data_IF_863018933528
#
_entry.id   IF_863018933528
#
_cell.length_a   1.000
_cell.length_b   1.000
_cell.length_c   1.000
_cell.angle_alpha   90.00
_cell.angle_beta   90.00
_cell.angle_gamma   90.00
#
_symmetry.space_group_name_H-M   'P 1'
#
loop_
_entity.id
_entity.type
_entity.pdbx_description
1 polymer ?
#
# COMPACT_ATOMS: atom_id res chain seq x y z
N UNK A 1 19.03 -13.71 6.92
CA UNK A 1 17.76 -13.05 6.02
C UNK A 1 18.02 -11.71 6.33
N UNK A 2 17.33 -11.04 5.47
CA UNK A 2 17.82 -9.54 5.52
C UNK A 2 16.67 -8.67 5.16
N UNK A 3 16.68 -7.25 5.71
CA UNK A 3 15.89 -6.54 4.47
C UNK A 3 15.94 -6.85 2.77
N UNK A 4 16.54 -7.07 2.65
CA UNK A 4 16.57 -6.98 0.79
C UNK A 4 15.45 -8.12 0.82
N UNK A 5 15.56 -9.58 1.48
CA UNK A 5 15.08 -10.33 1.21
C UNK A 5 13.44 -10.66 1.02
N UNK A 6 13.12 -9.63 2.35
CA UNK A 6 11.53 -9.00 2.87
C UNK A 6 11.20 -8.89 1.37
N UNK A 7 11.97 -7.44 0.99
CA UNK A 7 11.15 -6.84 -0.44
C UNK A 7 10.97 -8.04 -1.04
N UNK A 8 12.05 -8.51 -1.61
CA UNK A 8 12.08 -9.66 -2.97
C UNK A 8 11.09 -10.60 -2.74
N UNK A 9 10.96 -11.01 -1.45
CA UNK A 9 10.17 -11.99 -1.51
C UNK A 9 8.80 -11.70 -1.45
N UNK A 10 8.35 -10.43 -1.24
CA UNK A 10 7.08 -10.07 -1.29
C UNK A 10 6.61 -9.82 -2.23
N UNK A 11 5.25 -10.40 -2.45
CA UNK A 11 4.32 -9.98 -3.95
C UNK A 11 3.26 -9.98 -3.17
N UNK A 12 1.89 -9.16 -4.40
CA UNK A 12 1.00 -8.24 -3.78
C UNK A 12 0.28 -9.43 -3.16
N UNK A 13 0.23 -10.82 -3.59
CA UNK A 13 -0.67 -11.28 -2.80
C UNK A 13 -0.60 -12.12 -1.58
N UNK A 14 0.68 -12.02 -0.98
CA UNK A 14 1.35 -12.14 -0.01
C UNK A 14 0.83 -11.38 0.47
N UNK A 15 1.17 -9.86 0.09
CA UNK A 15 1.40 -8.54 0.91
C UNK A 15 -0.08 -8.27 1.04
N UNK A 16 -1.04 -8.84 0.82
CA UNK A 16 -2.69 -8.80 0.93
C UNK A 16 -2.59 -9.44 1.86
N UNK A 17 -2.46 -10.80 2.25
CA UNK A 17 -2.59 -11.75 3.12
C UNK A 17 -1.18 -11.22 4.56
N UNK A 18 -0.53 -10.31 4.75
CA UNK A 18 0.04 -9.60 5.66
C UNK A 18 -1.02 -8.39 6.37
N UNK A 19 -1.47 -7.92 5.39
CA UNK A 19 -2.32 -6.95 5.41
C UNK A 19 -3.77 -7.59 6.54
N UNK A 20 -4.18 -8.22 6.07
CA UNK A 20 -5.20 -8.75 6.92
C UNK A 20 -4.87 -9.31 7.68
N UNK A 21 -3.42 -9.91 7.79
CA UNK A 21 -3.41 -10.55 9.65
C UNK A 21 -2.47 -9.71 10.57
N UNK A 22 -2.60 -8.38 9.85
CA UNK A 22 -1.99 -7.29 10.53
C UNK A 22 -2.99 -6.40 11.65
N UNK A 23 -3.49 -6.36 12.79
CA UNK A 23 -4.35 -5.26 13.68
C UNK A 23 -4.39 -4.28 13.00
N UNK A 24 -4.71 -3.61 13.14
CA UNK A 24 -5.15 -1.89 12.80
C UNK A 24 -4.73 -1.80 12.11
N UNK A 25 -3.83 -2.51 10.94
CA UNK A 25 -3.35 -1.68 9.96
C UNK A 25 -4.33 -1.55 8.43
N UNK A 26 -3.98 -0.22 7.93
CA UNK A 26 -4.49 -0.08 6.50
C UNK A 26 -3.90 0.19 5.40
N UNK A 27 -4.71 -0.33 4.84
CA UNK A 27 -4.34 -0.58 2.89
C UNK A 27 -4.57 0.48 1.78
N UNK A 28 -3.59 0.89 1.80
CA UNK A 28 -3.98 2.38 0.74
C UNK A 28 -3.24 1.78 -0.67
N UNK A 29 -4.14 2.40 -1.66
CA UNK A 29 -4.12 2.73 -3.10
C UNK A 29 -3.32 3.73 -3.42
N UNK A 30 -2.08 3.92 -3.80
CA UNK A 30 -1.58 5.08 -3.94
C UNK A 30 -1.65 5.84 -5.66
N UNK A 31 -2.65 5.02 -6.75
CA UNK A 31 -3.13 5.13 -8.09
C UNK A 31 -3.53 6.15 -7.92
N UNK A 32 -3.69 6.60 -8.91
CA UNK A 32 -5.10 7.75 -9.63
C UNK A 32 -6.14 7.80 -9.18
N UNK A 33 -7.42 8.56 -9.05
CA UNK A 33 -8.70 8.20 -8.85
C UNK A 33 -9.55 7.54 -9.66
N UNK A 34 -8.79 8.11 -10.94
CA UNK A 34 -9.74 7.19 -11.99
C UNK A 34 -9.39 5.62 -11.62
N UNK A 35 -8.18 5.07 -11.75
CA UNK A 35 -7.92 4.04 -11.48
C UNK A 35 -8.49 3.37 -10.32
N UNK A 36 -8.67 3.79 -9.29
CA UNK A 36 -8.84 3.43 -8.30
C UNK A 36 -10.23 2.61 -8.63
N UNK A 37 -11.56 3.95 -9.23
CA UNK A 37 -12.60 3.16 -9.41
C UNK A 37 -12.52 2.50 -10.33
N UNK A 38 -11.75 2.62 -11.39
CA UNK A 38 -12.34 1.81 -12.65
C UNK A 38 -11.83 -0.48 -12.12
N UNK A 39 -11.51 -0.60 -10.88
CA UNK A 39 -11.13 -1.36 -10.09
C UNK A 39 -10.28 -1.07 -8.96
N UNK A 40 -10.41 -1.83 -7.67
CA UNK A 40 -9.44 -1.67 -6.19
C UNK A 40 -9.38 -3.30 -6.09
N UNK A 41 -8.45 -3.47 -4.68
CA UNK A 41 -8.40 -4.51 -3.74
C UNK A 41 -9.50 -3.69 -3.10
N UNK A 42 -10.58 -5.08 -2.75
CA UNK A 42 -11.06 -4.62 -1.45
C UNK A 42 -10.83 -3.99 -0.69
N UNK A 43 -11.30 -2.97 0.50
CA UNK A 43 -11.01 -2.66 1.42
C UNK A 43 -9.67 -1.75 1.52
N UNK A 44 -8.94 -1.44 0.46
CA UNK A 44 -8.00 -0.26 0.30
C UNK A 44 -9.23 1.45 -0.15
N UNK A 45 -8.47 1.78 0.84
CA UNK A 45 -8.54 3.52 0.50
C UNK A 45 -7.74 4.25 -0.64
N UNK A 46 -8.42 5.31 -1.39
CA UNK A 46 -7.74 5.67 -2.22
C UNK A 46 -6.80 7.10 -1.90
N UNK A 47 -5.77 6.94 -1.43
CA UNK A 47 -4.72 8.50 -1.59
C UNK A 47 -3.59 8.46 -2.81
N UNK A 48 -4.04 8.96 -3.45
CA UNK A 48 -2.86 9.05 -4.68
C UNK A 48 -1.40 9.92 -4.12
N UNK A 49 -0.39 8.99 -4.99
CA UNK A 49 0.94 9.67 -4.26
C UNK A 49 1.10 11.20 -4.63
N UNK A 50 0.20 12.16 -5.68
CA UNK A 50 0.45 13.44 -5.17
C UNK A 50 -0.20 14.04 -4.15
N UNK A 51 -1.11 13.44 -3.29
CA UNK A 51 -1.59 13.73 -2.10
C UNK A 51 -1.41 13.04 -0.86
N UNK A 52 -0.09 12.51 -0.78
CA UNK A 52 -0.21 11.29 0.41
C UNK A 52 -0.15 12.06 1.70
N UNK A 53 0.00 13.63 1.64
CA UNK A 53 -0.17 14.43 3.13
C UNK A 53 -1.22 14.24 3.72
N UNK A 54 -2.72 13.83 2.89
CA UNK A 54 -3.78 13.34 3.07
C UNK A 54 -4.15 12.06 3.95
N UNK A 55 -2.71 11.15 3.94
CA UNK A 55 -2.48 9.85 5.21
C UNK A 55 -3.23 10.61 6.32
N UNK A 56 -2.88 11.88 7.03
CA UNK A 56 -3.08 11.97 8.20
C UNK A 56 -4.42 12.12 9.02
N UNK A 57 -5.58 12.22 7.45
CA UNK A 57 -6.92 12.02 8.07
C UNK A 57 -7.10 10.62 8.50
N UNK A 58 -6.24 9.66 7.96
CA UNK A 58 -6.91 8.16 8.35
C UNK A 58 -5.51 7.51 9.19
N UNK A 59 -4.60 7.78 9.59
CA UNK A 59 -3.42 7.31 10.52
C UNK A 59 -2.57 7.67 11.32
N UNK A 60 -1.92 7.30 12.23
CA UNK A 60 -1.34 8.00 13.33
C UNK A 60 0.30 7.33 13.02
N UNK A 61 1.01 7.86 13.37
CA UNK A 61 2.57 7.80 12.94
C UNK A 61 2.79 6.01 13.31
N UNK A 62 1.93 5.22 13.80
CA UNK A 62 2.39 3.98 14.28
C UNK A 62 0.96 3.02 13.81
N UNK A 63 0.72 3.57 12.72
CA UNK A 63 -0.27 2.57 12.12
C UNK A 63 0.70 1.70 10.79
N UNK A 64 0.25 0.50 10.79
CA UNK A 64 0.75 -0.35 9.90
C UNK A 64 -0.34 -0.10 8.68
N UNK A 65 0.97 0.72 7.47
CA UNK A 65 0.57 0.87 6.34
C UNK A 65 1.09 -0.02 5.04
N UNK A 66 -0.05 -0.81 4.44
CA UNK A 66 0.29 -1.28 2.93
C UNK A 66 0.06 -0.88 1.76
N UNK A 67 0.62 -0.51 1.01
CA UNK A 67 0.51 0.65 -0.13
C UNK A 67 0.93 -0.32 -1.09
N UNK A 68 0.28 -0.24 -2.62
CA UNK A 68 0.10 -0.45 -3.38
C UNK A 68 0.09 0.47 -4.63
N UNK A 69 0.39 0.09 -5.79
CA UNK A 69 -0.37 0.77 -7.09
C UNK A 69 -0.18 -0.01 -8.50
N UNK A 70 -0.52 0.36 -9.49
CA UNK A 70 -0.07 -0.86 -10.51
C UNK A 70 1.18 -1.59 -10.73
N UNK A 71 2.23 -1.37 -10.75
CA UNK A 71 2.87 -2.38 -10.85
C UNK A 71 4.08 -2.04 -9.65
N UNK A 72 4.06 -1.59 -8.80
CA UNK A 72 4.85 -1.00 -7.17
C UNK A 72 5.96 0.24 -7.47
N UNK A 73 6.07 0.21 -8.09
CA UNK A 73 6.90 1.83 -8.07
C UNK A 73 6.36 3.16 -7.74
N UNK A 74 5.46 3.54 -8.19
CA UNK A 74 4.91 4.71 -7.42
C UNK A 74 4.73 4.56 -5.70
N UNK A 75 4.32 3.13 -5.45
CA UNK A 75 3.95 2.88 -4.18
C UNK A 75 5.31 2.84 -3.51
N UNK A 76 6.18 2.38 -4.27
CA UNK A 76 7.30 2.73 -3.84
C UNK A 76 8.33 3.87 -3.60
N UNK A 77 7.57 4.78 -3.97
CA UNK A 77 8.36 6.67 -3.94
C UNK A 77 7.51 6.53 -2.57
N UNK A 78 5.83 6.22 -2.51
CA UNK A 78 5.36 6.58 -0.99
C UNK A 78 5.28 6.02 0.14
N UNK A 79 6.04 5.18 0.03
CA UNK A 79 6.92 4.50 1.13
C UNK A 79 7.46 5.15 1.70
N UNK A 80 8.99 6.03 0.61
CA UNK A 80 10.16 6.61 0.96
C UNK A 80 9.45 8.06 1.58
N UNK A 81 8.25 8.40 0.64
CA UNK A 81 7.83 10.13 1.44
C UNK A 81 7.35 9.76 2.46
N UNK A 82 6.65 8.38 2.82
CA UNK A 82 5.71 8.64 4.44
C UNK A 82 6.70 8.35 5.29
N UNK A 83 7.65 7.45 5.37
CA UNK A 83 9.07 6.98 6.27
C UNK A 83 9.52 8.82 6.67
N UNK A 84 9.93 9.42 5.32
CA UNK A 84 10.29 10.89 5.57
C UNK A 84 9.25 11.56 6.30
N UNK A 85 8.24 11.48 6.79
CA UNK A 85 7.16 12.13 7.40
C UNK A 85 6.58 11.50 8.78
N UNK A 86 7.48 10.63 9.26
CA UNK A 86 7.79 10.02 10.47
C UNK A 86 7.02 8.48 10.84
N UNK A 87 6.02 8.17 9.64
CA UNK A 87 5.56 6.69 9.44
C UNK A 87 5.81 5.81 9.78
N UNK A 88 6.28 4.65 10.54
CA UNK A 88 6.94 4.15 11.20
C UNK A 88 6.81 2.31 10.81
N UNK A 89 5.87 1.92 9.97
CA UNK A 89 5.64 0.65 9.82
C UNK A 89 4.53 0.66 8.29
N UNK A 90 5.43 1.31 7.43
CA UNK A 90 5.10 1.20 5.62
C UNK A 90 5.53 0.03 4.98
N UNK A 91 5.13 -0.65 4.24
CA UNK A 91 5.37 -1.76 3.48
C UNK A 91 4.99 -1.51 2.06
N UNK A 92 5.56 -1.44 1.06
CA UNK A 92 5.54 -1.71 -0.35
C UNK A 92 5.03 -3.05 -0.54
N UNK A 93 3.81 -3.35 -0.82
CA UNK A 93 3.63 -4.73 -1.27
C UNK A 93 3.37 -5.21 -2.99
N UNK A 94 3.54 -4.00 -3.68
CA UNK A 94 3.81 -4.24 -5.54
C UNK A 94 2.62 -4.01 -5.91
N UNK A 95 2.13 -4.41 -7.07
CA UNK A 95 1.25 -3.84 -7.85
C UNK A 95 -0.04 -4.82 -8.29
N UNK A 96 -1.17 -4.22 -8.19
CA UNK A 96 -2.33 -4.70 -8.42
C UNK A 96 -2.36 -5.57 -9.26
N UNK A 97 -1.70 -5.24 -10.70
CA UNK A 97 -2.04 -6.33 -12.26
C UNK A 97 -1.03 -7.17 -11.81
N UNK A 98 -0.59 -7.80 -10.84
CA UNK A 98 -0.48 -9.23 -10.46
C UNK A 98 -1.18 -9.73 -9.12
N UNK A 99 -2.31 -8.62 -8.87
CA UNK A 99 -2.77 -9.11 -7.83
C UNK A 99 -4.41 -10.71 -8.36
N UNK A 100 -4.33 -11.57 -7.81
CA UNK A 100 -5.13 -13.00 -7.71
C UNK A 100 -6.64 -13.13 -7.56
N UNK A 101 -6.63 -11.61 -6.46
CA UNK A 101 -8.10 -12.07 -5.39
C UNK A 101 -8.95 -11.00 -6.33
N UNK A 102 -10.16 -11.09 -5.45
CA UNK A 102 -11.18 -10.13 -6.08
C UNK A 102 -10.49 -8.54 -6.17
N UNK A 103 -11.53 -8.03 -6.93
CA UNK A 103 -11.65 -6.52 -7.14
C UNK A 103 -12.66 -5.92 -7.27
N UNK A 104 -12.81 -4.60 -6.73
CA UNK A 104 -13.89 -4.09 -6.24
C UNK A 104 -13.71 -2.74 -7.22
N UNK A 105 -15.55 -2.76 -7.72
CA UNK A 105 -15.25 -0.91 -8.04
C UNK A 105 -16.28 -0.17 -7.28
#
# INVERSE_FOLDING_TARGET
>A
MGLFDFFRGTNINDGIQQFRDTEGALLIDVRGDGEFRQGHIPGSANIPLQRLKDIKKYANKDTPLFLYCLSGARSGRAVNTLVGMGYKAVTNIGGIASYKGEIER
#
